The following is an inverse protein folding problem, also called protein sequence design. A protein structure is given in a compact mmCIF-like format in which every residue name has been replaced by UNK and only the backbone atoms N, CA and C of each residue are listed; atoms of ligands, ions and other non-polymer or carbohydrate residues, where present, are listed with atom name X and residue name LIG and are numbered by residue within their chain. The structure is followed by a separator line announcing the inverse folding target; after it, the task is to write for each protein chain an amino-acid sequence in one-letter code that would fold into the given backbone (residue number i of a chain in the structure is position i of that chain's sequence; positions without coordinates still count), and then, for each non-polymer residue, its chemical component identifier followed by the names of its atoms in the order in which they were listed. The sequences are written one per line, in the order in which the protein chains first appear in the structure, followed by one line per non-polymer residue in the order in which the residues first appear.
data_IF_777027354565
#
_entry.id   IF_777027354565
#
_cell.length_a   1.000
_cell.length_b   1.000
_cell.length_c   1.000
_cell.angle_alpha   90.00
_cell.angle_beta   90.00
_cell.angle_gamma   90.00
#
_symmetry.space_group_name_H-M   'P 1'
#
loop_
_entity.id
_entity.type
_entity.pdbx_description
1 polymer ?
#
# COMPACT_ATOMS: atom_id res chain seq x y z
N UNK A 1 4.45 16.43 -70.59
CA UNK A 1 4.47 16.87 -69.66
C UNK A 1 3.41 16.02 -68.60
N UNK A 2 3.46 15.21 -67.55
CA UNK A 2 3.09 14.72 -66.27
C UNK A 2 3.19 15.47 -65.11
N UNK A 3 2.04 15.72 -64.86
CA UNK A 3 1.88 16.54 -63.44
C UNK A 3 1.65 15.60 -62.75
N UNK A 4 2.64 15.48 -61.57
CA UNK A 4 2.15 14.62 -60.60
C UNK A 4 1.73 15.31 -59.67
N UNK A 5 0.56 15.07 -59.06
CA UNK A 5 -0.52 15.66 -57.95
C UNK A 5 0.49 15.18 -56.52
N UNK A 6 1.25 15.58 -55.69
CA UNK A 6 1.56 15.36 -54.22
C UNK A 6 0.10 15.57 -53.71
N UNK A 7 -0.48 14.12 -52.97
CA UNK A 7 -1.38 14.13 -51.80
C UNK A 7 -0.30 14.55 -51.04
N UNK A 8 -0.52 15.16 -50.26
CA UNK A 8 0.03 15.43 -48.47
C UNK A 8 -0.69 14.90 -48.19
N UNK A 9 -0.72 13.92 -46.77
CA UNK A 9 -1.62 13.43 -46.07
C UNK A 9 -1.04 13.99 -44.50
N UNK A 10 -2.28 14.71 -44.49
CA UNK A 10 -2.34 15.12 -43.01
C UNK A 10 -2.61 14.23 -41.80
N UNK A 11 -1.37 14.53 -41.28
CA UNK A 11 -1.14 13.44 -39.88
C UNK A 11 -2.32 14.46 -39.05
N UNK A 12 -3.49 13.63 -38.85
CA UNK A 12 -4.42 13.74 -37.42
C UNK A 12 -3.16 13.58 -36.46
N UNK A 13 -2.60 14.39 -36.06
CA UNK A 13 -1.75 13.91 -34.34
C UNK A 13 -2.96 14.42 -33.32
N UNK A 14 -3.22 13.23 -32.78
CA UNK A 14 -4.12 12.82 -31.70
C UNK A 14 -3.79 13.67 -30.65
N UNK A 15 -4.25 13.82 -29.77
CA UNK A 15 -3.44 14.51 -28.18
C UNK A 15 -3.75 13.15 -27.59
N UNK A 16 -2.84 12.22 -27.46
CA UNK A 16 -2.56 11.17 -26.49
C UNK A 16 -2.26 11.80 -25.54
N UNK A 17 -3.68 12.47 -24.55
CA UNK A 17 -3.75 12.58 -23.07
C UNK A 17 -2.64 11.37 -22.48
N UNK A 18 -2.34 11.92 -21.30
CA UNK A 18 -1.28 11.23 -20.48
C UNK A 18 -2.00 10.01 -19.89
N UNK A 19 -2.16 8.57 -20.45
CA UNK A 19 -2.34 7.36 -19.80
C UNK A 19 -1.83 7.29 -18.21
N UNK A 20 -2.53 8.16 -17.27
CA UNK A 20 -2.02 7.53 -15.98
C UNK A 20 -2.65 6.00 -16.14
N UNK A 21 -0.96 5.48 -15.80
CA UNK A 21 -1.02 3.71 -15.20
C UNK A 21 -1.54 3.97 -14.10
N UNK A 22 -2.76 3.20 -13.85
CA UNK A 22 -3.04 2.39 -12.29
C UNK A 22 -1.40 1.24 -11.87
N UNK A 23 -0.74 2.20 -11.00
CA UNK A 23 0.24 1.09 -10.84
C UNK A 23 0.18 -0.19 -9.97
N UNK A 24 -0.33 -0.94 -10.76
CA UNK A 24 -0.46 -2.42 -10.17
C UNK A 24 0.72 -2.58 -8.68
N UNK A 25 -0.40 -3.72 -7.83
CA UNK A 25 0.78 -3.64 -6.77
C UNK A 25 2.04 -4.91 -7.55
N UNK A 26 3.36 -4.35 -6.90
CA UNK A 26 4.25 -4.77 -7.26
C UNK A 26 5.21 -6.03 -6.32
N UNK A 27 5.98 -7.03 -6.57
CA UNK A 27 6.17 -7.48 -5.57
C UNK A 27 8.15 -8.01 -5.53
N UNK A 28 8.45 -6.63 -4.38
CA UNK A 28 9.76 -6.68 -4.54
C UNK A 28 10.43 -7.86 -4.26
N UNK A 29 11.28 -8.38 -4.97
CA UNK A 29 12.29 -10.18 -4.05
C UNK A 29 13.67 -9.23 -3.72
N UNK A 30 13.59 -9.54 -1.89
CA UNK A 30 14.87 -9.71 -1.24
C UNK A 30 15.32 -11.21 -1.30
N UNK A 31 16.77 -10.82 -1.45
CA UNK A 31 17.27 -12.71 -1.26
C UNK A 31 18.52 -12.45 -0.57
N UNK A 32 19.10 -13.42 -0.35
CA UNK A 32 20.72 -13.21 0.59
C UNK A 32 21.83 -13.86 0.23
N UNK A 33 22.90 -13.09 0.17
CA UNK A 33 24.16 -13.25 0.31
C UNK A 33 25.07 -13.66 1.20
N UNK A 34 25.11 -15.09 0.97
CA UNK A 34 25.48 -15.67 2.15
C UNK A 34 27.14 -15.47 2.38
N UNK A 35 28.12 -15.60 1.47
CA UNK A 35 29.40 -15.03 1.12
C UNK A 35 29.92 -13.62 2.38
N UNK A 36 29.03 -12.40 1.89
CA UNK A 36 29.34 -11.42 2.28
C UNK A 36 28.24 -11.28 3.83
N UNK A 37 27.06 -11.89 3.71
CA UNK A 37 26.44 -11.66 5.25
C UNK A 37 25.20 -10.58 4.78
N UNK A 38 24.73 -10.57 3.94
CA UNK A 38 24.01 -9.35 3.26
C UNK A 38 22.40 -9.78 2.36
N UNK A 39 21.67 -8.98 3.16
CA UNK A 39 20.16 -9.21 1.85
C UNK A 39 20.83 -8.29 0.38
N UNK A 40 19.91 -8.45 -0.22
CA UNK A 40 20.42 -8.29 -1.63
C UNK A 40 19.24 -8.01 -2.47
N UNK A 41 18.58 -6.88 -2.66
CA UNK A 41 19.10 -5.60 -1.98
C UNK A 41 19.00 -5.27 -0.56
N UNK A 42 19.88 -4.76 -0.18
CA UNK A 42 19.60 -4.35 1.34
C UNK A 42 18.55 -3.30 2.02
N UNK A 43 18.25 -2.33 0.99
CA UNK A 43 17.52 -1.24 1.29
C UNK A 43 16.43 -1.28 -0.36
N UNK A 44 14.92 -1.57 0.09
CA UNK A 44 14.03 -1.37 -0.87
C UNK A 44 12.76 -0.16 -1.09
N UNK A 45 12.26 0.67 -1.19
CA UNK A 45 11.04 1.07 -1.17
C UNK A 45 10.41 0.74 -2.19
N UNK A 46 9.26 0.74 -1.52
CA UNK A 46 7.82 0.14 -1.92
C UNK A 46 6.64 1.21 -1.73
N UNK A 47 5.21 1.08 -2.14
CA UNK A 47 3.95 1.65 -1.74
C UNK A 47 3.60 0.99 -1.13
N UNK A 48 2.46 1.58 -0.22
CA UNK A 48 1.31 0.87 0.37
C UNK A 48 -0.16 0.17 -0.70
N UNK A 49 0.32 -1.67 -0.16
CA UNK A 49 -1.02 -2.48 -1.22
C UNK A 49 0.66 -3.26 -1.47
N UNK A 50 2.14 -2.98 -1.77
CA UNK A 50 2.74 -3.58 -2.42
C UNK A 50 3.42 -4.76 -1.50
N UNK A 51 3.76 -5.99 -2.18
CA UNK A 51 4.61 -7.19 -1.45
C UNK A 51 5.97 -6.88 -1.33
N UNK A 52 6.49 -7.10 -0.44
CA UNK A 52 7.81 -8.07 -0.17
C UNK A 52 8.26 -9.21 0.10
N UNK A 53 8.58 -10.11 -0.92
CA UNK A 53 9.45 -11.22 -0.46
C UNK A 53 10.71 -11.36 -0.53
N UNK A 54 10.84 -12.50 0.99
CA UNK A 54 12.23 -12.73 1.10
C UNK A 54 11.93 -14.38 0.67
N UNK A 55 13.66 -13.98 -0.81
CA UNK A 55 13.26 -15.62 -1.16
C UNK A 55 14.98 -16.11 -1.17
N UNK A 56 14.87 -17.27 -0.52
CA UNK A 56 16.57 -17.44 -1.19
C UNK A 56 16.79 -18.96 -1.13
N UNK A 57 17.45 -19.37 -1.65
CA UNK A 57 17.07 -21.36 -1.72
C UNK A 57 18.96 -21.64 -1.94
N UNK A 58 19.11 -22.90 -1.42
CA UNK A 58 20.61 -23.43 -1.00
C UNK A 58 21.38 -22.57 -0.64
N UNK A 59 21.67 -22.02 0.49
CA UNK A 59 22.59 -20.96 0.88
C UNK A 59 23.21 -21.83 1.89
N UNK A 60 24.53 -20.85 1.73
CA UNK A 60 25.43 -21.76 2.54
C UNK A 60 25.43 -21.60 4.42
N UNK A 61 24.63 -21.00 4.33
CA UNK A 61 24.21 -20.73 6.08
C UNK A 61 22.81 -20.63 6.06
N UNK A 62 22.38 -20.48 7.54
CA UNK A 62 20.96 -20.35 8.01
C UNK A 62 20.78 -19.16 7.73
N UNK A 63 19.24 -18.10 7.03
CA UNK A 63 19.09 -17.47 7.06
C UNK A 63 17.66 -16.96 7.32
N UNK A 64 17.20 -15.50 8.67
CA UNK A 64 16.48 -15.24 8.42
C UNK A 64 15.89 -13.82 8.10
N UNK A 65 14.54 -13.34 7.90
CA UNK A 65 14.47 -11.84 8.47
C UNK A 65 12.88 -11.40 9.05
N UNK A 66 14.07 -10.40 10.42
CA UNK A 66 13.05 -10.46 10.92
C UNK A 66 12.73 -9.36 11.55
N UNK A 67 11.54 -7.80 11.51
CA UNK A 67 11.71 -6.85 11.60
C UNK A 67 11.35 -6.36 13.16
N UNK A 68 12.33 -5.31 13.41
CA UNK A 68 12.62 -4.48 14.40
C UNK A 68 11.53 -4.62 15.32
N UNK A 69 10.44 -4.92 15.12
CA UNK A 69 8.98 -4.60 16.07
C UNK A 69 8.40 -5.61 15.87
N UNK A 70 8.87 -6.78 15.61
CA UNK A 70 7.81 -8.13 14.89
C UNK A 70 6.50 -8.05 14.33
N UNK A 71 6.88 -6.91 13.08
CA UNK A 71 5.70 -6.41 12.31
C UNK A 71 5.53 -7.77 11.27
N UNK A 72 7.16 -7.95 10.68
CA UNK A 72 7.44 -8.89 10.03
C UNK A 72 8.28 -10.03 10.43
N UNK A 73 8.22 -11.58 10.52
CA UNK A 73 8.86 -12.53 11.20
C UNK A 73 9.08 -13.57 9.67
N UNK A 74 10.03 -14.16 8.73
CA UNK A 74 9.92 -14.97 7.96
C UNK A 74 10.47 -16.35 8.55
N UNK A 75 10.31 -16.35 9.96
CA UNK A 75 9.90 -17.50 11.14
C UNK A 75 11.94 -17.78 11.40
N UNK A 76 12.26 -19.34 12.30
CA UNK A 76 13.12 -20.00 12.25
C UNK A 76 14.56 -19.36 11.33
N UNK A 77 15.95 -19.36 11.44
CA UNK A 77 16.41 -19.36 10.22
C UNK A 77 16.82 -20.50 9.37
N UNK A 78 16.41 -20.44 8.38
CA UNK A 78 16.76 -21.60 6.91
C UNK A 78 17.88 -21.29 5.85
N UNK A 79 17.99 -22.68 5.26
CA UNK A 79 19.07 -22.57 3.90
C UNK A 79 17.87 -22.01 2.80
N UNK A 80 16.90 -22.64 3.38
CA UNK A 80 15.51 -22.03 1.78
C UNK A 80 14.49 -21.52 2.53
N UNK A 81 14.45 -19.91 2.09
CA UNK A 81 13.30 -19.37 2.56
C UNK A 81 12.12 -18.65 1.44
N UNK A 82 10.73 -19.00 1.67
CA UNK A 82 9.90 -18.21 0.85
C UNK A 82 8.55 -17.68 1.83
N UNK A 83 9.29 -16.22 2.16
CA UNK A 83 8.09 -15.52 2.94
C UNK A 83 8.14 -14.17 2.24
N UNK A 84 6.82 -14.13 2.38
CA UNK A 84 5.95 -12.52 1.79
C UNK A 84 5.05 -11.86 2.53
N UNK A 85 5.33 -10.56 2.86
CA UNK A 85 4.85 -9.35 3.28
C UNK A 85 4.19 -8.52 2.49
N UNK A 86 2.71 -8.39 2.62
CA UNK A 86 2.37 -7.17 2.26
C UNK A 86 1.70 -6.34 2.89
N UNK A 87 2.38 -5.19 2.38
CA UNK A 87 2.28 -3.80 3.22
C UNK A 87 0.64 -2.88 2.84
N UNK A 88 -0.44 -3.33 3.75
CA UNK A 88 -1.58 -2.60 3.62
C UNK A 88 -1.73 -1.00 3.55
N UNK A 89 -2.63 -0.69 3.08
CA UNK A 89 -2.88 1.09 3.14
C UNK A 89 -3.01 1.10 4.51
N UNK A 90 -2.18 2.54 5.43
CA UNK A 90 -1.61 2.70 6.38
C UNK A 90 -0.32 2.49 7.28
N UNK A 91 -0.09 1.47 6.42
CA UNK A 91 1.43 1.00 7.04
C UNK A 91 2.53 2.12 6.72
N UNK A 92 2.44 3.32 5.91
CA UNK A 92 3.54 4.04 5.54
C UNK A 92 4.55 4.42 6.52
N UNK A 93 5.69 4.05 6.72
CA UNK A 93 6.83 3.63 7.38
C UNK A 93 8.15 3.31 7.43
N UNK A 94 8.89 3.20 7.35
CA UNK A 94 10.12 2.63 7.60
C UNK A 94 10.01 1.54 8.47
N UNK A 95 11.13 0.77 8.07
CA UNK A 95 10.61 -0.89 9.00
C UNK A 95 12.16 -1.10 8.35
N UNK A 96 13.29 -1.20 9.61
CA UNK A 96 14.58 -1.90 9.60
C UNK A 96 14.24 -3.35 10.00
N UNK A 97 15.58 -4.58 9.62
CA UNK A 97 14.82 -5.74 9.94
C UNK A 97 16.80 -6.26 9.84
N UNK A 98 17.00 -7.44 10.41
CA UNK A 98 18.07 -8.12 10.72
C UNK A 98 17.89 -9.48 10.03
N UNK A 99 18.83 -10.23 9.49
CA UNK A 99 19.17 -12.17 10.06
C UNK A 99 19.40 -11.68 11.53
N UNK A 100 18.66 -12.85 11.98
CA UNK A 100 19.04 -12.84 13.59
C UNK A 100 20.49 -13.47 14.09
N UNK A 101 20.68 -14.15 13.21
CA UNK A 101 22.41 -15.16 13.75
C UNK A 101 23.50 -14.23 12.99
N UNK A 102 23.04 -13.45 12.20
CA UNK A 102 23.78 -12.53 11.47
C UNK A 102 23.90 -11.22 11.53
N UNK A 103 23.23 -10.44 12.68
CA UNK A 103 22.92 -9.00 12.91
C UNK A 103 24.20 -8.84 13.60
N UNK A 104 24.78 -9.13 14.45
CA UNK A 104 26.32 -8.72 15.07
C UNK A 104 27.17 -8.42 13.82
N UNK A 105 27.04 -9.35 12.65
CA UNK A 105 27.98 -9.06 11.35
C UNK A 105 27.70 -7.76 10.53
N UNK A 106 26.43 -7.41 11.02
CA UNK A 106 25.70 -6.11 10.20
C UNK A 106 25.18 -6.78 8.96
N UNK A 107 24.43 -7.84 9.08
CA UNK A 107 23.51 -8.32 7.95
C UNK A 107 22.08 -7.77 8.46
N UNK A 108 21.69 -6.77 8.10
CA UNK A 108 20.76 -5.73 8.34
C UNK A 108 20.06 -4.87 7.05
N UNK A 109 18.63 -5.10 6.82
CA UNK A 109 18.47 -4.56 5.68
C UNK A 109 17.13 -3.15 6.44
N UNK A 110 16.04 -2.66 5.29
CA UNK A 110 15.68 -1.73 5.43
C UNK A 110 14.47 -1.61 4.93
N UNK A 111 13.20 -1.56 4.58
CA UNK A 111 12.03 -1.15 3.61
C UNK A 111 11.56 0.14 3.91
N UNK A 112 11.64 0.73 2.97
CA UNK A 112 10.73 2.16 3.06
C UNK A 112 9.19 1.73 2.39
N UNK A 113 8.43 2.24 3.16
CA UNK A 113 7.00 1.77 2.28
C UNK A 113 6.32 3.42 2.14
N UNK A 114 6.24 4.17 1.28
CA UNK A 114 5.68 5.44 0.78
C UNK A 114 4.00 5.37 0.85
N UNK A 115 3.35 6.22 1.28
CA UNK A 115 1.43 5.83 1.07
C UNK A 115 0.91 5.75 -0.31
N UNK A 116 -0.14 4.86 -0.61
CA UNK A 116 0.07 5.03 -2.05
C UNK A 116 -0.62 6.17 -2.59
N UNK A 117 -0.72 5.90 -3.97
CA UNK A 117 -1.65 7.24 -4.25
C UNK A 117 -2.81 7.45 -4.26
N UNK A 118 -3.47 8.45 -3.82
CA UNK A 118 -5.06 8.98 -3.85
C UNK A 118 -5.74 8.50 -4.82
N UNK A 119 -6.32 7.45 -4.32
CA UNK A 119 -7.51 7.16 -5.08
C UNK A 119 -8.15 7.57 -6.21
N UNK A 120 -8.08 7.95 -7.63
CA UNK A 120 -8.99 8.66 -8.45
C UNK A 120 -10.55 8.65 -7.91
N UNK A 121 -11.10 9.11 -7.42
CA UNK A 121 -13.14 8.65 -6.87
C UNK A 121 -13.58 9.15 -8.53
N UNK A 122 -13.91 8.44 -9.46
CA UNK A 122 -14.06 8.78 -10.72
C UNK A 122 -15.55 8.94 -10.06
N UNK A 123 -15.61 10.65 -10.02
CA UNK A 123 -17.06 11.29 -10.24
C UNK A 123 -17.92 10.98 -11.20
N UNK A 124 -18.61 9.79 -11.11
CA UNK A 124 -19.70 9.86 -12.19
C UNK A 124 -20.66 10.08 -11.80
N UNK A 125 -20.65 11.22 -11.87
CA UNK A 125 -22.02 12.37 -12.08
C UNK A 125 -22.63 12.11 -13.40
N UNK A 126 -24.01 11.11 -12.72
CA UNK A 126 -25.11 10.79 -13.89
C UNK A 126 -25.82 11.90 -13.21
N UNK A 127 -25.96 12.68 -13.71
CA UNK A 127 -26.77 13.71 -14.16
C UNK A 127 -27.66 13.23 -14.90
N UNK A 128 -29.07 12.50 -14.21
CA UNK A 128 -29.95 12.22 -15.03
C UNK A 128 -31.00 13.39 -14.48
N UNK A 129 -30.69 14.03 -15.72
CA UNK A 129 -31.55 14.88 -16.33
C UNK A 129 -32.86 14.45 -15.82
N UNK A 130 -33.79 14.72 -14.88
CA UNK A 130 -35.49 14.81 -15.15
C UNK A 130 -36.07 16.02 -14.48
N UNK A 131 -36.21 16.51 -15.64
CA UNK A 131 -37.20 17.95 -16.08
C UNK A 131 -38.51 17.47 -15.51
N UNK A 132 -38.88 18.03 -13.78
CA UNK A 132 -39.96 17.79 -14.05
C UNK A 132 -40.71 19.74 -12.81
N UNK A 133 -41.26 20.71 -13.51
CA UNK A 133 -42.60 21.51 -13.18
C UNK A 133 -42.41 21.48 -11.70
N UNK A 134 -42.75 22.81 -11.44
CA UNK A 134 -43.53 23.68 -10.65
C UNK A 134 -44.57 23.01 -9.95
N UNK A 135 -45.04 23.35 -8.62
CA UNK A 135 -46.14 23.67 -7.65
C UNK A 135 -46.00 23.92 -6.45
N UNK A 136 -46.23 24.96 -6.56
CA UNK A 136 -46.62 25.26 -4.72
C UNK A 136 -46.50 24.97 -3.54
N UNK A 137 -45.83 25.39 -2.28
CA UNK A 137 -46.45 26.65 -1.31
C UNK A 137 -47.25 25.25 -0.60
N UNK A 138 -47.47 25.49 0.72
CA UNK A 138 -47.53 25.53 1.82
C UNK A 138 -46.67 24.99 3.29
N UNK A 139 -46.65 26.31 4.00
CA UNK A 139 -46.72 26.39 5.86
C UNK A 139 -45.68 24.91 7.02
N UNK A 140 -44.76 25.31 7.44
CA UNK A 140 -44.72 24.91 8.70
C UNK A 140 -45.67 24.39 9.55
N UNK A 141 -45.61 23.51 10.44
CA UNK A 141 -44.34 24.54 11.83
C UNK A 141 -43.56 22.79 12.37
N UNK A 142 -42.52 23.77 13.24
CA UNK A 142 -41.99 23.35 14.18
C UNK A 142 -42.65 22.28 15.75
N UNK A 143 -41.48 21.24 15.39
CA UNK A 143 -41.67 20.35 16.60
C UNK A 143 -40.44 19.87 17.42
N UNK A 144 -40.13 20.58 18.14
CA UNK A 144 -38.71 20.76 19.53
C UNK A 144 -38.76 19.20 19.68
N UNK A 145 -37.80 18.53 19.39
CA UNK A 145 -37.49 17.39 20.11
C UNK A 145 -36.17 17.45 21.06
N UNK A 146 -36.34 17.23 22.32
CA UNK A 146 -35.42 17.55 23.21
C UNK A 146 -34.62 16.10 23.37
N UNK A 147 -33.15 16.00 23.52
CA UNK A 147 -32.62 14.72 23.28
C UNK A 147 -32.03 15.02 25.00
N UNK A 148 -32.40 13.84 25.55
CA UNK A 148 -31.60 13.74 26.70
C UNK A 148 -30.25 13.28 27.14
N UNK A 149 -29.59 13.10 26.88
CA UNK A 149 -27.97 12.66 27.64
C UNK A 149 -28.58 11.99 28.90
N UNK A 150 -28.19 10.43 28.84
CA UNK A 150 -27.91 9.75 29.69
C UNK A 150 -26.22 9.17 29.73
N UNK A 151 -25.86 9.29 30.67
CA UNK A 151 -24.72 9.33 31.15
C UNK A 151 -24.22 7.81 31.07
N UNK A 152 -23.48 6.79 31.06
CA UNK A 152 -23.37 5.55 31.51
C UNK A 152 -21.60 5.54 32.19
N UNK A 153 -21.44 5.01 33.45
CA UNK A 153 -20.63 5.21 34.24
C UNK A 153 -19.90 4.47 34.03
N UNK A 154 -18.58 4.78 34.33
CA UNK A 154 -17.25 3.86 33.81
C UNK A 154 -17.22 2.71 34.85
N UNK A 155 -16.73 1.30 34.52
CA UNK A 155 -16.61 0.49 35.24
C UNK A 155 -15.07 0.38 34.86
N UNK A 156 -14.06 0.63 35.95
CA UNK A 156 -12.72 0.22 36.16
C UNK A 156 -12.51 -0.82 37.10
N UNK A 157 -12.08 -2.29 35.81
CA UNK A 157 -11.53 -3.38 36.10
C UNK A 157 -10.15 -3.04 36.29
N UNK A 158 -10.06 -3.71 37.56
CA UNK A 158 -8.32 -3.54 38.37
C UNK A 158 -8.40 -5.19 37.70
N UNK A 159 -6.88 -5.33 37.00
CA UNK A 159 -6.29 -6.80 36.75
C UNK A 159 -5.39 -6.53 37.85
N UNK A 160 -5.42 -7.55 38.74
CA UNK A 160 -4.53 -8.39 39.72
C UNK A 160 -3.31 -8.62 39.27
N UNK A 161 -2.21 -8.48 39.41
CA UNK A 161 -1.01 -9.10 39.25
C UNK A 161 -0.85 -10.37 40.24
N UNK A 162 -0.23 -11.32 39.81
CA UNK A 162 -0.32 -12.66 41.09
C UNK A 162 0.95 -13.32 40.34
N UNK A 163 2.42 -13.09 41.45
CA UNK A 163 3.85 -13.57 41.33
C UNK A 163 3.85 -14.89 40.33
#
# INVERSE_FOLDING_TARGET
FVFVLLLCPMLLQGDLAPEMQEEEPQAVIITVDSTNLRFSPSSVTVVEGDTVRFFWNGQALPHNAVESNEIFDSGDPQRDVDYSFTFEIGMNGTYDFVCEPHAAFGMVGQIIVEPAPPAMVENTTNESDSNSTMMDEESLPFLSATLTFTAIAASVVAVRRRH
#
